data_IF_390436273875
#
_entry.id   IF_390436273875
#
_cell.length_a   1.000
_cell.length_b   1.000
_cell.length_c   1.000
_cell.angle_alpha   90.00
_cell.angle_beta   90.00
_cell.angle_gamma   90.00
#
_symmetry.space_group_name_H-M   'P 1'
#
loop_
_entity.id
_entity.type
_entity.pdbx_description
1 polymer ?
#
# COMPACT_ATOMS: atom_id res chain seq x y z
N UNK A 1 9.83 -0.29 -2.89
CA UNK A 1 9.32 -1.78 -2.90
C UNK A 1 8.18 -2.38 -3.18
N UNK A 2 8.14 -3.62 -3.73
CA UNK A 2 6.73 -4.54 -3.93
C UNK A 2 6.16 -4.71 -2.57
N UNK A 3 5.16 -4.35 -1.89
CA UNK A 3 4.62 -5.21 -0.98
C UNK A 3 4.43 -5.97 -0.58
N UNK A 4 4.31 -6.81 -1.52
CA UNK A 4 4.06 -8.58 -1.42
C UNK A 4 5.16 -8.89 -0.49
N UNK A 5 6.67 -8.57 0.12
CA UNK A 5 7.58 -8.94 0.07
C UNK A 5 7.59 -9.05 1.94
N UNK A 6 6.46 -8.25 2.30
CA UNK A 6 5.54 -7.36 3.37
C UNK A 6 4.40 -8.29 3.66
N UNK A 7 3.53 -9.18 2.61
CA UNK A 7 2.16 -8.80 2.90
C UNK A 7 1.73 -9.70 3.55
N UNK A 8 2.14 -10.44 4.59
CA UNK A 8 1.64 -11.25 6.07
C UNK A 8 1.31 -10.16 7.06
N UNK A 9 2.07 -9.06 6.88
CA UNK A 9 2.23 -7.95 7.81
C UNK A 9 1.27 -6.78 7.34
N UNK A 10 0.76 -6.26 5.99
CA UNK A 10 0.12 -5.79 5.14
C UNK A 10 -1.43 -6.46 5.55
N UNK A 11 -1.81 -8.04 5.48
CA UNK A 11 -2.97 -8.70 6.05
C UNK A 11 -3.40 -7.95 7.29
N UNK A 12 -1.77 -7.96 8.38
CA UNK A 12 -2.41 -7.91 9.72
C UNK A 12 -3.19 -5.94 10.26
N UNK A 13 -1.83 -5.42 9.65
CA UNK A 13 -2.00 -3.73 9.52
C UNK A 13 -1.62 -3.10 8.52
N UNK A 14 -2.33 -2.48 8.04
CA UNK A 14 -1.72 -1.80 6.45
C UNK A 14 -0.65 -0.37 6.65
N UNK A 15 -1.66 0.28 8.05
CA UNK A 15 -0.91 1.56 8.69
C UNK A 15 0.40 1.32 8.84
N UNK A 16 0.04 0.47 10.69
CA UNK A 16 1.57 -0.37 10.79
C UNK A 16 3.33 -0.33 10.45
N UNK A 17 2.62 -1.34 8.64
CA UNK A 17 3.37 -1.91 8.14
C UNK A 17 3.96 -0.49 7.29
N UNK A 18 3.31 0.01 6.43
CA UNK A 18 3.71 1.13 6.13
C UNK A 18 4.43 2.28 6.73
N UNK A 19 4.24 3.18 8.15
CA UNK A 19 4.92 3.48 9.02
C UNK A 19 6.33 2.84 9.48
N UNK A 20 6.51 1.47 9.57
CA UNK A 20 7.46 0.14 9.11
C UNK A 20 8.54 0.65 7.97
N UNK A 21 7.83 0.74 6.86
CA UNK A 21 8.30 0.33 5.97
C UNK A 21 9.02 1.67 5.28
N UNK A 22 8.59 3.35 5.85
CA UNK A 22 8.92 4.47 5.76
C UNK A 22 10.05 4.44 6.69
N UNK A 23 10.14 3.84 7.96
CA UNK A 23 10.86 4.40 8.83
C UNK A 23 12.06 3.62 8.47
N UNK A 24 12.08 2.64 7.72
CA UNK A 24 13.34 1.92 7.35
C UNK A 24 14.46 2.64 6.10
N UNK A 25 13.43 3.96 5.75
CA UNK A 25 14.03 4.77 4.52
C UNK A 25 13.35 4.38 3.19
N UNK A 26 12.20 3.73 3.00
CA UNK A 26 11.90 3.35 1.71
C UNK A 26 10.96 4.70 1.44
N UNK A 27 10.74 5.12 0.24
CA UNK A 27 10.16 6.32 -0.21
C UNK A 27 8.90 5.84 -0.93
N UNK A 28 9.40 5.11 -1.85
CA UNK A 28 8.05 4.00 -2.65
C UNK A 28 7.50 3.02 -2.32
N UNK A 29 6.61 2.84 -2.66
CA UNK A 29 5.61 1.03 -2.23
C UNK A 29 5.22 1.05 -3.54
N UNK A 30 5.15 -0.08 -3.92
CA UNK A 30 4.12 -0.99 -5.04
C UNK A 30 3.08 -1.67 -4.41
N UNK A 31 1.48 -1.47 -4.39
CA UNK A 31 0.45 -2.54 -3.98
C UNK A 31 0.45 -3.35 -4.63
N UNK A 32 -0.25 -4.58 -4.02
CA UNK A 32 -0.70 -5.90 -4.63
C UNK A 32 -2.11 -6.05 -3.98
N UNK A 33 -3.12 -4.90 -4.48
CA UNK A 33 -4.48 -4.87 -3.81
C UNK A 33 -4.38 -4.06 -2.57
N UNK A 34 -5.10 -3.29 -2.02
CA UNK A 34 -5.55 -2.40 -1.02
C UNK A 34 -6.00 -2.90 0.64
N UNK A 35 -6.27 -4.19 0.66
CA UNK A 35 -6.42 -4.77 1.74
C UNK A 35 -7.80 -4.42 2.41
N UNK A 36 -8.80 -4.43 1.47
CA UNK A 36 -10.28 -3.89 2.32
C UNK A 36 -9.70 -2.34 1.92
N UNK A 37 -9.40 -1.60 1.93
CA UNK A 37 -9.07 0.05 2.08
C UNK A 37 -9.71 0.53 0.74
N UNK A 38 -10.45 1.62 0.56
CA UNK A 38 -10.58 2.65 0.00
C UNK A 38 -9.22 3.09 -0.73
N UNK A 39 -8.93 4.01 -1.93
CA UNK A 39 -7.87 4.61 -2.32
C UNK A 39 -8.27 5.48 -1.63
N UNK A 40 -8.95 6.58 -1.26
CA UNK A 40 -8.90 7.76 -0.48
C UNK A 40 -8.13 7.21 1.35
N UNK A 41 -8.63 6.05 1.98
CA UNK A 41 -7.66 5.71 3.02
C UNK A 41 -5.81 5.10 2.76
N UNK A 42 -5.70 4.59 1.78
CA UNK A 42 -4.58 4.32 0.99
C UNK A 42 -3.67 6.06 1.00
N UNK A 43 -4.52 6.70 0.38
CA UNK A 43 -3.91 8.05 -0.35
C UNK A 43 -3.21 8.99 0.81
N UNK A 44 -4.62 8.75 2.16
CA UNK A 44 -4.18 9.53 3.29
C UNK A 44 -3.17 8.99 4.51
N UNK A 45 -3.18 7.24 4.14
CA UNK A 45 -1.72 6.58 5.12
C UNK A 45 -0.95 7.03 4.28
N UNK A 46 -0.35 7.06 2.59
CA UNK A 46 0.88 7.50 2.33
C UNK A 46 1.21 8.83 2.38
N UNK A 47 0.80 9.99 2.28
CA UNK A 47 0.91 11.29 2.86
C UNK A 47 1.47 11.09 4.47
N UNK A 48 0.09 10.72 5.45
CA UNK A 48 0.85 10.45 6.73
C UNK A 48 2.09 10.30 6.89
N UNK A 49 2.60 9.08 5.85
CA UNK A 49 3.98 8.47 6.04
C UNK A 49 5.29 9.26 5.21
N UNK A 50 4.80 10.30 4.07
CA UNK A 50 5.60 10.57 3.39
C UNK A 50 6.05 9.57 2.23
N UNK A 51 5.21 8.48 1.63
CA UNK A 51 5.32 7.69 0.87
C UNK A 51 4.46 7.77 -0.42
N UNK A 52 5.41 7.37 -1.75
CA UNK A 52 4.20 7.61 -2.60
C UNK A 52 4.09 5.95 -3.35
N UNK A 53 3.23 5.95 -4.23
CA UNK A 53 2.85 4.44 -4.79
C UNK A 53 2.72 4.66 -6.13
N UNK A 54 3.55 4.78 -7.32
CA UNK A 54 3.89 4.73 -8.35
C UNK A 54 2.95 3.73 -9.17
N UNK A 55 3.19 2.57 -8.60
CA UNK A 55 2.69 1.00 -9.47
C UNK A 55 1.92 0.21 -8.30
N UNK A 56 0.86 -0.73 -9.09
CA UNK A 56 0.27 -1.08 -8.11
C UNK A 56 -0.02 -2.53 -8.85
N UNK A 57 -0.54 -3.99 -8.55
CA UNK A 57 -0.86 -5.18 -9.11
C UNK A 57 -2.28 -4.95 -8.69
N UNK A 58 -2.91 -5.04 -9.59
CA UNK A 58 -4.69 -5.02 -9.37
C UNK A 58 -4.70 -6.28 -10.49
N UNK A 59 -6.00 -6.80 -10.21
CA UNK A 59 -6.83 -8.23 -10.51
C UNK A 59 -7.54 -7.53 -11.11
N UNK A 60 -7.53 -7.56 -12.70
CA UNK A 60 -8.18 -7.10 -13.75
C UNK A 60 -9.63 -7.03 -13.61
N UNK A 61 -10.34 -7.81 -12.82
CA UNK A 61 -11.76 -8.05 -12.32
C UNK A 61 -12.12 -6.30 -11.18
N UNK A 62 -11.13 -5.41 -10.80
CA UNK A 62 -11.12 -4.84 -9.85
C UNK A 62 -11.49 -3.32 -11.13
N UNK A 63 -10.76 -3.34 -12.16
CA UNK A 63 -10.64 -2.08 -12.71
C UNK A 63 -12.17 -1.54 -13.56
N UNK A 64 -13.22 -2.28 -13.51
CA UNK A 64 -14.61 -2.50 -14.44
C UNK A 64 -15.26 -1.98 -13.51
N UNK A 65 -14.98 -1.93 -11.66
CA UNK A 65 -16.01 -1.17 -10.82
C UNK A 65 -15.23 -0.47 -9.98
N UNK A 66 -14.46 0.37 -10.95
CA UNK A 66 -14.02 1.56 -10.16
C UNK A 66 -14.20 2.72 -10.78
#
# INVERSE_FOLDING_TARGET
MQLYTVGAAMAMDVAATLQAVAGIGYEEVEFAGYFEHSPGQIRGILDRFGLAAPSTHMAARVMILA
#
